data_IF_529857768117
#
_entry.id   IF_529857768117
#
_cell.length_a   1.000
_cell.length_b   1.000
_cell.length_c   1.000
_cell.angle_alpha   90.00
_cell.angle_beta   90.00
_cell.angle_gamma   90.00
#
_symmetry.space_group_name_H-M   'P 1'
#
loop_
_entity.id
_entity.type
_entity.pdbx_description
1 polymer ?
#
# COMPACT_ATOMS: atom_id res chain seq x y z
N UNK A 1 20.51 -22.13 -10.47
CA UNK A 1 20.93 -20.70 -9.60
C UNK A 1 20.54 -21.71 -8.18
N UNK A 2 21.00 -21.27 -6.76
CA UNK A 2 21.16 -21.70 -5.55
C UNK A 2 19.72 -20.87 -5.14
N UNK A 3 19.01 -21.37 -4.81
CA UNK A 3 17.40 -20.59 -3.89
C UNK A 3 17.70 -18.93 -3.11
N UNK A 4 17.24 -17.87 -3.09
CA UNK A 4 17.16 -16.75 -2.42
C UNK A 4 16.00 -17.11 -1.02
N UNK A 5 16.19 -16.79 0.12
CA UNK A 5 15.37 -16.72 0.99
C UNK A 5 15.40 -16.17 1.59
N UNK A 6 14.28 -14.75 1.63
CA UNK A 6 14.33 -13.29 2.23
C UNK A 6 13.42 -13.41 3.30
N UNK A 7 13.97 -12.92 4.77
CA UNK A 7 13.04 -12.24 5.52
C UNK A 7 12.86 -11.07 5.84
N UNK A 8 11.44 -11.14 5.19
CA UNK A 8 10.98 -9.26 5.10
C UNK A 8 10.32 -8.90 6.61
N UNK A 9 10.19 -7.44 7.07
CA UNK A 9 10.05 -7.15 8.12
C UNK A 9 8.88 -5.87 7.80
N UNK A 10 8.07 -5.65 8.20
CA UNK A 10 6.77 -4.61 8.02
C UNK A 10 6.20 -4.32 9.25
N UNK A 11 6.69 -2.71 9.55
CA UNK A 11 6.15 -2.25 10.92
C UNK A 11 5.94 -0.66 10.94
N UNK A 12 5.60 -0.32 9.26
CA UNK A 12 5.65 1.22 8.89
C UNK A 12 4.36 1.92 9.65
N UNK A 13 3.56 1.70 10.08
CA UNK A 13 1.67 1.92 10.32
C UNK A 13 1.21 1.31 11.76
N UNK A 14 0.17 0.45 11.39
CA UNK A 14 -0.79 -0.07 12.30
C UNK A 14 -0.49 -1.95 11.92
N UNK A 15 0.30 -2.54 10.97
CA UNK A 15 0.36 -3.85 11.09
C UNK A 15 2.14 -4.33 11.34
N UNK A 16 2.08 -4.95 12.05
CA UNK A 16 3.60 -6.02 12.68
C UNK A 16 3.78 -7.27 11.45
N UNK A 17 4.57 -7.01 10.97
CA UNK A 17 4.35 -8.57 9.94
C UNK A 17 5.67 -9.02 9.16
N UNK A 18 5.80 -10.20 9.79
CA UNK A 18 7.08 -10.50 8.79
C UNK A 18 6.81 -11.75 8.24
N UNK A 19 7.78 -12.04 6.89
CA UNK A 19 7.25 -13.22 6.05
C UNK A 19 8.80 -13.87 5.31
N UNK A 20 8.44 -14.98 5.36
CA UNK A 20 9.59 -15.62 4.24
C UNK A 20 9.21 -15.87 2.42
N UNK A 21 9.86 -15.25 1.83
CA UNK A 21 10.08 -15.33 0.07
C UNK A 21 11.22 -15.97 -0.30
N UNK A 22 10.86 -16.59 -0.86
CA UNK A 22 11.51 -17.72 -1.90
C UNK A 22 11.71 -16.71 -3.20
N UNK A 23 13.04 -16.65 -3.51
CA UNK A 23 13.32 -16.10 -5.26
C UNK A 23 12.48 -14.59 -5.67
N UNK A 24 12.19 -13.96 -4.90
CA UNK A 24 11.07 -12.87 -4.73
C UNK A 24 9.86 -13.33 -5.18
N UNK A 25 8.99 -14.91 -6.03
CA UNK A 25 8.18 -14.66 -6.15
C UNK A 25 7.20 -15.65 -5.49
N UNK A 26 7.51 -16.83 -4.48
CA UNK A 26 6.83 -17.73 -3.78
C UNK A 26 6.88 -17.22 -2.10
N UNK A 27 5.73 -16.77 -1.50
CA UNK A 27 5.72 -16.80 -0.24
C UNK A 27 5.59 -17.94 0.55
N UNK A 28 6.39 -18.67 1.50
CA UNK A 28 6.33 -19.46 2.42
C UNK A 28 5.83 -19.06 3.22
N UNK A 29 6.05 -18.00 3.78
CA UNK A 29 4.94 -17.02 5.03
C UNK A 29 4.95 -15.79 5.04
N UNK A 30 3.28 -15.45 5.58
CA UNK A 30 3.50 -14.20 5.38
C UNK A 30 2.21 -14.04 6.84
N UNK A 31 3.02 -13.46 8.05
CA UNK A 31 2.27 -13.34 9.65
C UNK A 31 1.81 -12.22 9.67
N UNK A 32 0.77 -11.89 9.94
CA UNK A 32 0.49 -10.35 10.16
C UNK A 32 -0.20 -10.30 11.57
N UNK A 33 0.46 -9.29 12.46
CA UNK A 33 -0.54 -8.84 13.81
C UNK A 33 -1.09 -7.80 13.51
N UNK A 34 -2.39 -7.43 13.32
CA UNK A 34 -2.71 -6.14 13.10
C UNK A 34 -3.62 -5.19 14.64
N UNK A 35 -3.40 -4.15 14.35
CA UNK A 35 -3.71 -3.05 15.77
C UNK A 35 -4.87 -2.95 15.49
N UNK A 36 -6.10 -2.83 14.21
CA UNK A 36 -7.15 -2.38 13.45
C UNK A 36 -7.87 -2.47 15.10
N UNK A 37 -8.53 -3.59 15.74
CA UNK A 37 -9.06 -3.17 16.44
C UNK A 37 -8.89 -2.52 17.64
N UNK A 38 -7.90 -2.06 18.32
CA UNK A 38 -7.47 -0.95 19.05
C UNK A 38 -7.27 0.50 18.54
N UNK A 39 -6.83 0.55 17.51
CA UNK A 39 -7.04 1.54 16.52
C UNK A 39 -8.71 2.22 16.38
N UNK A 40 -9.75 1.10 16.18
CA UNK A 40 -10.82 1.51 16.88
C UNK A 40 -11.62 2.43 17.36
N UNK A 41 -11.06 2.18 18.29
CA UNK A 41 -11.19 2.58 19.66
C UNK A 41 -11.17 4.16 19.83
N UNK A 42 -9.95 4.57 19.00
CA UNK A 42 -9.96 5.85 18.96
C UNK A 42 -10.22 7.05 17.38
N UNK A 43 -10.38 5.86 16.64
CA UNK A 43 -11.69 6.39 14.92
C UNK A 43 -10.32 6.74 14.49
N UNK A 44 -9.38 6.07 14.38
CA UNK A 44 -8.11 5.68 13.80
C UNK A 44 -6.66 5.57 14.12
N UNK A 45 -5.51 5.37 13.56
CA UNK A 45 -4.52 5.01 14.19
C UNK A 45 -3.63 5.92 15.17
N UNK A 46 -3.59 5.38 16.12
CA UNK A 46 -2.61 6.68 17.11
C UNK A 46 -0.94 6.38 16.87
N UNK A 47 -0.07 7.24 16.74
CA UNK A 47 0.87 7.12 16.28
C UNK A 47 2.03 6.25 17.45
N UNK A 48 1.83 6.57 18.55
CA UNK A 48 2.20 6.29 20.03
C UNK A 48 2.19 4.78 19.97
N UNK A 49 0.84 4.68 20.22
CA UNK A 49 0.11 3.21 20.66
C UNK A 49 0.89 2.17 19.42
N UNK A 50 0.27 2.57 18.18
CA UNK A 50 1.06 1.69 17.13
C UNK A 50 2.71 1.36 17.47
N UNK A 51 3.80 1.95 17.91
CA UNK A 51 4.92 2.01 18.01
C UNK A 51 4.98 1.00 19.27
N UNK A 52 4.35 0.87 20.18
CA UNK A 52 4.69 0.72 21.32
C UNK A 52 4.20 -1.16 21.23
N UNK A 53 3.07 -0.91 20.83
CA UNK A 53 2.41 -2.25 20.20
C UNK A 53 3.40 -3.24 19.29
N UNK A 54 4.45 -3.00 17.85
CA UNK A 54 5.32 -2.80 17.46
C UNK A 54 6.07 -3.42 18.17
N UNK A 55 6.69 -3.29 19.28
CA UNK A 55 7.64 -3.72 20.40
C UNK A 55 7.24 -4.68 20.98
N UNK A 56 5.79 -4.67 21.11
CA UNK A 56 5.26 -5.77 22.15
C UNK A 56 4.68 -7.44 20.91
N UNK A 57 5.30 -7.18 19.73
CA UNK A 57 4.95 -8.03 18.80
C UNK A 57 5.70 -8.78 17.98
N UNK A 58 7.09 -7.95 17.50
CA UNK A 58 7.20 -7.80 16.43
C UNK A 58 8.32 -9.44 16.45
N UNK A 59 8.93 -9.82 17.58
CA UNK A 59 9.48 -10.90 17.84
C UNK A 59 8.92 -12.00 17.86
N UNK A 60 7.69 -12.42 18.00
CA UNK A 60 6.70 -13.37 18.10
C UNK A 60 6.29 -13.85 16.63
N UNK A 61 6.06 -12.26 16.03
CA UNK A 61 5.49 -12.64 14.59
C UNK A 61 6.95 -13.31 13.75
N UNK A 62 8.01 -12.68 14.00
CA UNK A 62 9.12 -13.01 12.97
C UNK A 62 10.06 -14.42 13.01
N UNK A 63 9.10 -14.89 14.70
CA UNK A 63 9.70 -16.64 14.99
C UNK A 63 8.39 -17.28 14.84
N UNK A 64 7.21 -16.99 14.43
CA UNK A 64 6.13 -17.28 13.78
C UNK A 64 6.31 -17.86 11.92
N UNK A 65 6.74 -16.36 11.72
CA UNK A 65 7.16 -16.30 10.57
C UNK A 65 7.89 -17.40 9.73
N UNK A 66 9.21 -17.59 10.90
CA UNK A 66 9.92 -18.61 10.25
C UNK A 66 9.43 -19.99 10.52
N UNK A 67 8.51 -20.25 11.76
CA UNK A 67 7.95 -21.73 12.00
C UNK A 67 7.60 -21.69 10.85
N UNK A 68 6.28 -21.41 10.50
CA UNK A 68 5.56 -21.46 8.81
C UNK A 68 6.25 -21.11 7.81
N UNK A 69 7.16 -20.84 7.86
CA UNK A 69 7.68 -20.92 6.11
C UNK A 69 9.18 -22.51 6.24
N UNK A 70 8.97 -23.02 7.35
CA UNK A 70 10.16 -24.33 7.70
C UNK A 70 11.10 -24.25 8.04
N UNK A 71 11.45 -22.68 7.80
CA UNK A 71 13.19 -22.12 7.28
C UNK A 71 13.61 -21.69 9.08
N UNK A 72 14.88 -22.15 8.91
CA UNK A 72 16.07 -21.71 10.47
C UNK A 72 16.24 -20.46 10.18
N UNK A 73 16.37 -19.11 10.79
CA UNK A 73 17.23 -18.38 10.20
C UNK A 73 18.29 -18.02 9.93
N UNK A 74 18.93 -19.49 9.89
CA UNK A 74 20.51 -19.76 9.43
C UNK A 74 20.69 -19.46 8.05
N UNK A 75 19.20 -20.29 7.65
CA UNK A 75 18.72 -20.65 6.42
C UNK A 75 18.19 -19.21 4.95
N UNK A 76 18.15 -18.32 5.70
CA UNK A 76 17.74 -17.01 5.53
C UNK A 76 18.85 -16.02 4.65
N UNK A 77 18.69 -15.68 3.64
CA UNK A 77 20.24 -15.29 2.88
C UNK A 77 20.02 -14.16 2.89
N UNK A 78 19.14 -12.88 3.00
CA UNK A 78 18.53 -11.58 3.42
C UNK A 78 17.71 -11.35 4.03
N UNK A 79 17.68 -10.07 4.97
CA UNK A 79 17.29 -9.48 6.04
C UNK A 79 16.72 -8.19 5.17
N UNK A 80 15.11 -7.71 5.18
CA UNK A 80 14.84 -6.83 3.89
C UNK A 80 13.40 -6.23 5.12
N UNK A 81 13.74 -5.07 5.54
CA UNK A 81 12.77 -4.32 6.13
C UNK A 81 12.41 -2.79 5.69
N UNK A 82 10.83 -2.59 6.47
CA UNK A 82 10.76 -1.22 5.17
C UNK A 82 11.27 -0.10 6.23
N UNK A 83 11.72 1.02 5.65
CA UNK A 83 12.51 2.18 6.41
C UNK A 83 11.86 3.38 6.28
N UNK A 84 11.13 3.41 5.13
CA UNK A 84 9.72 4.60 4.75
C UNK A 84 9.02 4.49 3.62
N UNK A 85 8.33 5.06 3.46
CA UNK A 85 7.35 6.30 4.21
C UNK A 85 6.69 5.55 5.15
N UNK A 86 6.18 5.83 6.47
CA UNK A 86 5.49 5.84 7.48
C UNK A 86 5.74 6.41 8.88
N UNK A 87 5.09 5.91 10.25
CA UNK A 87 4.97 6.78 11.54
C UNK A 87 6.67 6.09 11.80
N UNK A 88 7.10 7.55 11.94
CA UNK A 88 8.42 7.25 13.08
C UNK A 88 9.24 6.01 13.62
N UNK A 89 8.40 6.70 14.42
CA UNK A 89 8.24 5.35 15.89
C UNK A 89 8.04 3.57 15.83
N UNK A 90 6.78 3.40 14.64
CA UNK A 90 6.77 2.13 14.19
C UNK A 90 7.80 2.15 13.32
N UNK A 91 8.46 2.50 12.16
CA UNK A 91 9.32 2.37 11.26
C UNK A 91 11.19 2.03 12.13
N UNK A 92 10.90 2.39 13.23
CA UNK A 92 11.89 2.61 14.08
C UNK A 92 12.18 1.32 14.82
N UNK A 93 10.97 0.56 14.95
CA UNK A 93 11.12 -0.96 16.05
C UNK A 93 11.26 -1.94 15.14
N UNK A 94 10.97 -1.81 13.55
CA UNK A 94 11.27 -2.80 12.60
C UNK A 94 12.44 -2.50 12.12
N UNK A 95 13.42 -1.68 12.01
CA UNK A 95 14.65 -1.35 11.28
C UNK A 95 15.43 -1.28 12.55
N UNK A 96 15.41 -1.21 13.46
CA UNK A 96 16.40 -1.60 15.28
C UNK A 96 16.46 -2.86 14.85
N UNK A 97 15.09 -4.03 15.00
CA UNK A 97 14.54 -5.29 15.10
C UNK A 97 15.85 -6.00 13.93
N UNK A 98 15.21 -5.59 12.44
CA UNK A 98 16.08 -6.32 11.42
C UNK A 98 17.47 -6.07 11.53
N UNK A 99 18.04 -4.62 11.82
CA UNK A 99 19.58 -4.73 11.89
C UNK A 99 20.07 -5.39 13.59
N UNK A 100 19.49 -5.68 14.18
CA UNK A 100 19.92 -6.51 15.46
C UNK A 100 19.62 -8.07 14.77
N UNK A 101 19.02 -8.52 14.12
CA UNK A 101 19.01 -9.72 13.22
C UNK A 101 20.22 -9.91 12.46
N UNK A 102 20.32 -9.07 11.37
CA UNK A 102 21.10 -8.73 10.64
C UNK A 102 22.57 -9.13 10.58
N UNK A 103 23.12 -8.28 11.84
CA UNK A 103 24.27 -8.08 12.48
C UNK A 103 24.31 -9.46 12.94
N UNK A 104 23.74 -10.22 14.47
CA UNK A 104 23.58 -11.40 15.07
C UNK A 104 23.84 -12.47 13.91
N UNK A 105 23.08 -12.74 13.01
CA UNK A 105 23.20 -13.85 11.84
C UNK A 105 24.07 -13.43 10.48
N UNK A 106 24.74 -12.30 10.67
CA UNK A 106 25.60 -11.82 9.45
C UNK A 106 24.83 -11.96 8.14
N UNK A 107 24.13 -11.58 7.69
CA UNK A 107 23.17 -11.38 6.84
C UNK A 107 23.37 -10.30 6.15
N UNK A 108 23.05 -10.18 4.97
CA UNK A 108 22.87 -8.50 4.66
C UNK A 108 21.42 -7.91 4.57
N UNK A 109 21.62 -6.81 5.16
CA UNK A 109 20.50 -5.57 5.21
C UNK A 109 20.08 -5.39 4.09
N UNK A 110 18.49 -5.28 3.82
CA UNK A 110 18.39 -4.07 2.63
C UNK A 110 17.00 -3.66 3.21
N UNK A 111 17.36 -2.27 3.10
CA UNK A 111 16.12 -0.84 3.33
C UNK A 111 15.07 -1.06 2.94
N UNK A 112 13.84 -1.56 2.53
CA UNK A 112 12.98 -1.36 1.38
C UNK A 112 11.53 0.08 1.55
N UNK A 113 11.77 0.69 0.49
CA UNK A 113 10.45 1.49 0.67
C UNK A 113 9.34 0.93 0.42
N UNK A 114 8.03 1.34 1.32
CA UNK A 114 6.97 0.79 1.60
C UNK A 114 5.90 0.66 0.26
N UNK A 115 6.01 1.73 -0.50
CA UNK A 115 5.07 2.00 -1.50
C UNK A 115 5.77 0.87 -2.72
N UNK A 116 7.29 1.04 -2.91
CA UNK A 116 7.62 0.03 -3.66
C UNK A 116 7.33 -2.07 -3.30
N UNK A 117 7.37 -1.68 -1.80
CA UNK A 117 6.58 -2.98 -1.58
C UNK A 117 5.47 -3.32 -1.90
N UNK A 118 4.56 -2.67 -1.96
CA UNK A 118 3.07 -2.36 -2.44
C UNK A 118 3.18 -2.92 -3.86
N UNK A 119 3.70 -2.24 -4.65
CA UNK A 119 3.73 -2.57 -6.06
C UNK A 119 3.85 -3.91 -6.08
N UNK A 120 5.52 -4.45 -5.39
CA UNK A 120 5.84 -5.55 -5.21
C UNK A 120 4.94 -6.90 -5.30
N UNK A 121 3.92 -6.72 -4.06
CA UNK A 121 2.97 -7.50 -4.41
C UNK A 121 2.33 -8.41 -4.89
N UNK A 122 2.38 -7.27 -6.55
CA UNK A 122 1.73 -7.94 -7.34
C UNK A 122 2.31 -9.26 -7.88
N UNK A 123 3.78 -9.03 -7.74
CA UNK A 123 5.29 -10.40 -8.30
C UNK A 123 5.00 -12.11 -7.64
N UNK A 124 3.98 -12.08 -6.57
CA UNK A 124 3.87 -12.76 -5.50
C UNK A 124 2.41 -13.94 -6.43
N UNK A 125 1.70 -13.31 -7.17
CA UNK A 125 0.26 -13.95 -7.96
C UNK A 125 0.22 -14.13 -9.20
N UNK A 126 1.09 -12.91 -9.55
CA UNK A 126 1.19 -13.07 -11.57
C UNK A 126 2.53 -13.08 -11.91
N UNK A 127 3.24 -14.39 -11.89
CA UNK A 127 4.13 -14.69 -12.29
C UNK A 127 4.54 -14.03 -14.17
N UNK A 128 3.65 -13.62 -14.66
CA UNK A 128 3.95 -12.90 -16.04
C UNK A 128 4.35 -11.61 -15.99
N UNK A 129 3.96 -11.12 -15.03
CA UNK A 129 4.07 -9.90 -14.86
C UNK A 129 5.49 -9.28 -14.22
N UNK A 130 6.05 -8.65 -15.56
CA UNK A 130 7.48 -8.00 -15.51
C UNK A 130 7.32 -6.63 -16.09
N UNK A 131 8.11 -5.74 -15.41
CA UNK A 131 8.17 -4.22 -15.94
C UNK A 131 8.70 -4.04 -17.35
N UNK A 132 8.06 -3.17 -18.17
CA UNK A 132 7.87 -1.96 -17.67
C UNK A 132 5.95 -2.27 -17.45
N UNK A 133 5.20 -1.40 -16.86
CA UNK A 133 3.95 -1.49 -16.73
C UNK A 133 3.44 -0.02 -15.73
N UNK A 134 2.09 0.18 -15.90
CA UNK A 134 1.75 1.75 -15.12
C UNK A 134 1.08 0.67 -13.80
N UNK A 135 1.73 1.35 -12.50
CA UNK A 135 1.17 0.80 -11.30
C UNK A 135 0.04 2.00 -11.07
N UNK A 136 -0.93 1.63 -10.17
CA UNK A 136 -1.85 2.54 -9.66
C UNK A 136 -1.83 2.09 -8.12
N UNK A 137 -1.07 2.87 -7.22
CA UNK A 137 -1.14 2.31 -5.65
C UNK A 137 -1.90 3.54 -5.28
N UNK A 138 -2.73 2.91 -4.37
CA UNK A 138 -3.68 3.52 -3.54
C UNK A 138 -4.34 2.85 -2.09
N UNK A 139 -3.77 3.41 -1.39
CA UNK A 139 -4.13 3.32 0.23
C UNK A 139 -4.25 4.11 1.27
N UNK A 140 -4.31 4.07 2.54
CA UNK A 140 -4.74 4.93 3.25
C UNK A 140 -3.99 5.96 3.45
N UNK A 141 -2.91 5.78 2.95
CA UNK A 141 -1.73 7.40 3.49
C UNK A 141 -1.11 7.80 1.81
N UNK A 142 -1.58 6.93 0.70
CA UNK A 142 -1.16 7.24 -0.46
C UNK A 142 -2.12 6.97 -1.80
N UNK A 143 -1.83 7.87 -2.79
CA UNK A 143 -2.56 7.71 -3.94
C UNK A 143 -1.70 8.30 -5.16
N UNK A 144 -0.99 7.27 -5.90
CA UNK A 144 0.11 7.45 -7.00
C UNK A 144 0.01 6.89 -8.29
N UNK A 145 0.09 7.24 -9.30
CA UNK A 145 0.16 6.68 -10.57
C UNK A 145 1.90 6.14 -10.88
N UNK A 146 2.62 5.27 -10.72
CA UNK A 146 3.59 4.62 -10.89
C UNK A 146 4.11 3.60 -12.35
N UNK A 147 4.97 4.96 -12.63
CA UNK A 147 5.45 3.83 -14.20
C UNK A 147 6.75 3.36 -13.81
N UNK A 148 6.23 1.89 -13.50
CA UNK A 148 7.15 0.69 -13.40
C UNK A 148 8.31 0.15 -14.37
N UNK A 149 9.64 0.85 -14.33
CA UNK A 149 10.26 0.62 -15.41
C UNK A 149 11.08 -0.40 -15.79
N UNK A 150 11.51 -0.68 -14.52
CA UNK A 150 12.65 -1.84 -14.03
C UNK A 150 11.73 -2.55 -12.60
N UNK A 151 12.64 -3.45 -11.97
CA UNK A 151 12.20 -4.08 -10.58
C UNK A 151 12.02 -3.12 -9.62
N UNK A 152 13.33 -1.88 -10.10
CA UNK A 152 13.79 -1.24 -9.11
C UNK A 152 13.87 -0.05 -9.75
N UNK A 153 13.17 0.40 -10.79
CA UNK A 153 13.48 1.91 -11.16
C UNK A 153 11.90 2.27 -11.36
N UNK A 154 11.43 3.80 -10.75
CA UNK A 154 9.67 3.87 -10.49
C UNK A 154 9.96 5.57 -10.54
N UNK A 155 8.93 5.61 -11.71
CA UNK A 155 8.32 7.05 -11.83
C UNK A 155 6.97 7.57 -11.45
N UNK A 156 7.30 8.57 -10.46
CA UNK A 156 5.80 8.96 -10.73
C UNK A 156 5.33 9.86 -11.34
N UNK A 157 4.33 9.57 -12.00
CA UNK A 157 3.79 10.03 -13.39
C UNK A 157 2.30 10.69 -12.75
N UNK A 158 1.41 10.66 -11.61
CA UNK A 158 1.06 11.19 -10.79
C UNK A 158 0.67 11.39 -9.43
N UNK A 159 0.24 11.96 -8.53
CA UNK A 159 -0.04 12.12 -6.71
C UNK A 159 -1.33 13.06 -6.59
N UNK A 160 -1.39 12.35 -5.70
CA UNK A 160 -2.71 13.24 -4.61
C UNK A 160 -2.03 14.72 -4.15
N UNK A 161 -2.57 15.17 -4.12
CA UNK A 161 -2.26 16.88 -3.70
C UNK A 161 -2.60 17.05 -2.29
N UNK A 162 -3.68 16.57 -1.88
CA UNK A 162 -4.22 16.49 -0.63
C UNK A 162 -4.64 15.35 0.29
N UNK A 163 -5.76 14.93 0.39
CA UNK A 163 -6.21 13.42 0.96
C UNK A 163 -5.79 12.44 0.17
N UNK A 164 -5.38 11.29 0.40
CA UNK A 164 -5.24 10.21 -0.41
C UNK A 164 -6.59 9.69 -0.46
N UNK A 165 -7.21 8.43 -1.27
CA UNK A 165 -8.56 8.23 -1.94
C UNK A 165 -8.91 7.16 -0.39
N UNK A 166 -7.80 6.47 0.57
CA UNK A 166 -8.21 5.62 1.65
C UNK A 166 -8.21 6.78 2.67
N UNK A 167 -8.14 7.56 2.58
CA UNK A 167 -7.99 8.85 3.86
C UNK A 167 -9.65 9.48 3.76
N UNK A 168 -9.91 9.66 2.43
CA UNK A 168 -11.11 10.00 2.15
C UNK A 168 -12.44 9.29 2.61
N UNK A 169 -11.97 7.62 2.35
CA UNK A 169 -12.77 6.97 2.65
C UNK A 169 -12.77 6.92 4.46
N UNK A 170 -12.23 6.71 5.18
CA UNK A 170 -11.85 6.71 6.08
C UNK A 170 -12.48 7.81 6.60
N UNK A 171 -12.55 9.26 6.58
CA UNK A 171 -12.93 10.50 6.72
C UNK A 171 -14.69 10.67 6.51
N UNK A 172 -14.96 9.87 5.15
CA UNK A 172 -16.53 9.94 5.09
C UNK A 172 -17.02 8.57 5.62
N UNK A 173 -16.76 7.56 5.32
CA UNK A 173 -17.32 6.77 6.69
C UNK A 173 -17.46 6.63 7.85
N UNK A 174 -16.34 7.68 8.75
CA UNK A 174 -16.66 8.45 9.72
C UNK A 174 -17.88 9.37 9.88
N UNK A 175 -17.88 10.01 9.06
CA UNK A 175 -19.61 11.32 8.93
C UNK A 175 -20.07 10.59 8.45
N UNK A 176 -20.52 9.58 8.39
CA UNK A 176 -21.66 8.87 7.72
C UNK A 176 -21.87 8.08 8.88
N UNK A 177 -21.25 7.71 10.44
CA UNK A 177 -22.12 6.41 11.39
C UNK A 177 -21.22 5.42 11.14
N UNK A 178 -20.82 4.88 9.76
CA UNK A 178 -19.80 3.42 9.52
C UNK A 178 -18.76 3.10 9.98
N UNK A 179 -17.98 4.58 10.80
CA UNK A 179 -16.74 4.35 11.64
C UNK A 179 -15.60 3.84 10.77
N UNK A 180 -14.42 3.36 11.74
CA UNK A 180 -13.38 2.94 11.21
C UNK A 180 -13.22 1.42 11.05
N UNK A 181 -12.53 0.75 10.04
CA UNK A 181 -11.43 1.31 8.96
C UNK A 181 -12.72 1.04 8.16
N UNK A 182 -12.93 2.73 7.20
CA UNK A 182 -13.87 3.24 6.43
C UNK A 182 -14.24 2.38 4.98
N UNK A 183 -12.84 2.07 4.36
CA UNK A 183 -12.84 1.23 3.17
C UNK A 183 -13.32 0.54 3.28
N UNK A 184 -13.50 -0.45 3.75
CA UNK A 184 -14.51 -1.88 3.58
C UNK A 184 -15.74 -1.84 4.11
N UNK A 185 -16.23 -0.71 4.73
CA UNK A 185 -17.39 -0.28 5.65
C UNK A 185 -18.12 0.18 4.75
N UNK A 186 -17.29 1.08 3.86
CA UNK A 186 -18.27 1.80 2.76
C UNK A 186 -18.61 1.04 1.32
N UNK A 187 -17.40 0.18 1.01
CA UNK A 187 -17.83 -0.90 0.08
C UNK A 187 -18.50 -1.93 0.18
N UNK A 188 -19.35 -2.14 1.75
CA UNK A 188 -20.29 -2.53 2.20
C UNK A 188 -21.53 -2.42 2.13
N UNK A 189 -21.58 -1.21 2.48
CA UNK A 189 -23.18 -0.21 3.05
C UNK A 189 -23.41 0.08 1.10
N UNK A 190 -22.03 0.65 0.48
CA UNK A 190 -22.60 0.74 -0.97
C UNK A 190 -22.86 -0.21 -2.24
N UNK A 191 -23.20 -1.47 -1.61
CA UNK A 191 -23.71 -2.27 -2.68
C UNK A 191 -25.42 -2.61 -2.26
N UNK A 192 -25.94 -2.41 -1.32
CA UNK A 192 -27.73 -1.67 -1.09
C UNK A 192 -27.61 -0.37 -1.26
N UNK A 193 -27.29 0.71 -2.16
CA UNK A 193 -27.48 1.53 -1.84
C UNK A 193 -27.33 2.10 -3.75
N UNK A 194 -27.83 3.29 -4.21
CA UNK A 194 -27.82 3.40 -5.52
C UNK A 194 -26.80 4.51 -5.91
N UNK A 195 -25.67 4.34 -6.69
CA UNK A 195 -24.44 5.14 -7.28
C UNK A 195 -24.62 6.70 -7.81
N UNK A 196 -25.86 6.34 -8.12
CA UNK A 196 -26.47 7.75 -8.68
C UNK A 196 -27.20 8.45 -8.28
N UNK A 197 -27.85 8.44 -6.94
CA UNK A 197 -28.77 9.00 -5.88
C UNK A 197 -27.83 10.27 -5.84
N UNK A 198 -26.81 10.87 -5.62
CA UNK A 198 -26.13 12.05 -5.43
C UNK A 198 -24.85 12.48 -6.58
N UNK A 199 -24.84 13.39 -6.96
CA UNK A 199 -23.99 13.98 -7.60
C UNK A 199 -22.80 14.40 -6.93
N UNK A 200 -21.74 13.54 -6.51
CA UNK A 200 -20.29 14.35 -6.05
C UNK A 200 -19.53 14.61 -7.21
N UNK A 201 -18.75 15.98 -6.71
CA UNK A 201 -17.77 16.63 -7.70
C UNK A 201 -16.70 15.16 -8.25
N UNK A 202 -16.07 15.22 -9.11
CA UNK A 202 -14.91 14.90 -9.62
C UNK A 202 -14.00 15.23 -10.28
N UNK A 203 -12.74 16.09 -9.22
CA UNK A 203 -11.91 16.77 -9.20
C UNK A 203 -10.76 16.98 -10.58
N UNK A 204 -10.64 17.95 -10.85
CA UNK A 204 -9.90 18.40 -12.53
C UNK A 204 -8.85 19.25 -12.03
N UNK A 205 -7.66 18.63 -12.04
CA UNK A 205 -6.32 19.48 -11.86
C UNK A 205 -6.11 20.39 -12.92
N UNK A 206 -5.74 21.86 -13.09
CA UNK A 206 -5.09 22.02 -14.40
C UNK A 206 -3.61 21.99 -14.10
N UNK A 207 -3.34 21.34 -15.05
CA UNK A 207 -1.99 21.50 -15.84
C UNK A 207 -1.46 20.17 -15.09
N UNK A 208 -2.45 19.05 -14.39
CA UNK A 208 -2.03 17.91 -14.46
C UNK A 208 -2.79 17.09 -14.00
N UNK A 209 -2.63 16.50 -15.57
CA UNK A 209 -3.62 16.03 -16.02
C UNK A 209 -3.90 13.99 -15.16
N UNK A 210 -2.82 13.90 -14.72
CA UNK A 210 -2.95 12.30 -13.67
C UNK A 210 -2.66 12.46 -12.02
N UNK A 211 -2.73 13.75 -11.87
CA UNK A 211 -2.66 14.20 -10.47
C UNK A 211 -4.28 14.06 -9.86
N UNK A 212 -4.33 13.51 -8.18
CA UNK A 212 -5.40 13.42 -7.70
C UNK A 212 -6.02 14.28 -6.48
N UNK A 213 -7.07 14.31 -6.29
CA UNK A 213 -7.52 15.37 -5.37
C UNK A 213 -8.28 14.71 -4.54
N UNK A 214 -8.98 14.15 -3.13
CA UNK A 214 -10.32 13.82 -2.79
C UNK A 214 -10.68 15.10 -1.91
N UNK A 215 -9.88 16.01 -1.47
CA UNK A 215 -10.44 16.86 -0.15
C UNK A 215 -11.97 17.55 -0.62
N UNK A 216 -11.69 17.71 -2.19
CA UNK A 216 -13.04 18.45 -2.75
C UNK A 216 -14.26 17.46 -2.91
N UNK A 217 -14.38 16.37 -2.74
CA UNK A 217 -15.45 15.15 -2.74
C UNK A 217 -15.78 14.98 -1.22
N UNK A 218 -14.93 15.01 -0.62
CA UNK A 218 -15.25 14.72 1.22
C UNK A 218 -15.96 16.16 1.65
N UNK A 219 -15.61 16.75 1.03
CA UNK A 219 -16.15 17.68 2.01
C UNK A 219 -17.66 18.55 0.81
N UNK A 220 -17.58 17.91 -0.23
CA UNK A 220 -19.22 17.86 -0.57
C UNK A 220 -20.10 17.22 -0.19
N UNK A 221 -19.44 15.44 0.70
CA UNK A 221 -20.26 15.02 1.03
C UNK A 221 -20.69 15.77 2.71
N UNK A 222 -19.72 15.87 3.23
CA UNK A 222 -20.17 16.55 4.52
C UNK A 222 -20.93 18.08 4.34
N UNK A 223 -20.82 19.19 3.65
CA UNK A 223 -22.10 19.92 2.77
C UNK A 223 -23.04 18.93 2.77
N UNK A 224 -23.32 17.83 2.41
CA UNK A 224 -24.99 17.29 1.70
C UNK A 224 -25.27 17.31 3.06
N UNK A 225 -24.39 16.48 3.84
CA UNK A 225 -25.22 15.60 5.20
C UNK A 225 -25.38 16.73 5.97
N UNK A 226 -24.92 18.10 6.25
CA UNK A 226 -25.55 19.47 6.70
C UNK A 226 -26.71 19.87 6.80
N UNK A 227 -26.61 19.84 4.63
CA UNK A 227 -27.72 20.14 3.90
C UNK A 227 -29.43 19.35 4.52
N UNK A 228 -29.29 18.12 4.53
CA UNK A 228 -30.00 17.45 4.54
C UNK A 228 -30.42 17.30 6.38
N UNK A 229 -29.68 17.84 7.51
CA UNK A 229 -30.32 17.88 8.90
C UNK A 229 -30.41 19.09 8.71
N UNK A 230 -30.24 20.06 8.06
CA UNK A 230 -31.08 21.71 8.18
C UNK A 230 -32.60 21.73 7.86
N UNK A 231 -32.17 20.93 6.43
CA UNK A 231 -33.94 20.62 6.05
C UNK A 231 -35.03 19.52 6.58
N UNK A 232 -34.08 18.72 7.71
CA UNK A 232 -34.81 17.59 8.21
C UNK A 232 -35.12 16.55 6.79
N UNK A 233 -34.22 16.70 6.07
CA UNK A 233 -34.23 15.29 5.21
C UNK A 233 -34.00 14.03 5.75
N UNK A 234 -34.22 12.81 5.36
CA UNK A 234 -33.86 11.42 5.75
C UNK A 234 -32.17 11.44 4.75
N UNK A 235 -31.52 11.06 5.90
CA UNK A 235 -29.97 10.54 4.93
C UNK A 235 -30.49 9.21 4.60
N UNK A 236 -29.94 8.84 3.70
CA UNK A 236 -30.28 7.27 2.90
C UNK A 236 -28.06 6.55 2.94
N UNK A 237 -27.87 6.17 3.85
CA UNK A 237 -26.14 6.05 4.14
C UNK A 237 -26.19 5.54 3.30
N UNK A 238 -26.43 4.52 2.59
CA UNK A 238 -26.57 3.42 1.39
C UNK A 238 -26.00 4.08 0.35
N UNK A 239 -26.89 5.24 -0.10
CA UNK A 239 -26.49 5.94 -1.14
C UNK A 239 -25.52 7.13 -1.42
N UNK A 240 -25.40 7.64 0.08
CA UNK A 240 -23.73 8.34 0.57
C UNK A 240 -22.85 7.41 -0.22
N UNK A 241 -23.27 6.14 0.81
CA UNK A 241 -21.46 5.70 0.42
C UNK A 241 -21.45 5.69 -1.25
N UNK A 242 -22.53 4.70 -1.79
CA UNK A 242 -22.35 4.58 -2.89
C UNK A 242 -21.93 5.45 -4.01
N UNK A 243 -22.81 6.66 -4.15
CA UNK A 243 -22.57 8.22 -4.67
C UNK A 243 -20.71 8.67 -4.07
N UNK A 244 -20.59 8.47 -3.20
CA UNK A 244 -18.93 8.56 -2.63
C UNK A 244 -18.59 8.04 -3.18
N UNK A 245 -18.49 6.17 -2.95
CA UNK A 245 -17.26 5.04 -3.60
C UNK A 245 -17.21 5.76 -4.94
N UNK A 246 -18.86 5.35 -5.99
CA UNK A 246 -18.51 6.18 -7.58
C UNK A 246 -17.24 7.19 -8.04
N UNK A 247 -18.08 8.33 -7.11
CA UNK A 247 -17.15 10.07 -7.45
C UNK A 247 -15.30 9.55 -7.44
N UNK A 248 -15.12 9.15 -6.39
CA UNK A 248 -13.78 8.36 -6.04
C UNK A 248 -13.09 7.76 -7.32
N UNK A 249 -14.27 6.41 -7.23
CA UNK A 249 -13.40 5.19 -8.27
C UNK A 249 -13.55 6.00 -9.77
N UNK A 250 -14.33 6.54 -9.91
CA UNK A 250 -14.36 6.93 -11.30
C UNK A 250 -12.89 8.08 -11.51
N UNK A 251 -12.24 8.61 -10.72
CA UNK A 251 -11.59 9.58 -11.04
C UNK A 251 -10.16 8.98 -10.81
N UNK A 252 -9.68 7.49 -10.40
CA UNK A 252 -9.01 6.37 -9.72
C UNK A 252 -8.79 5.95 -11.60
N UNK A 253 -10.04 5.53 -12.32
CA UNK A 253 -9.96 4.65 -13.20
C UNK A 253 -9.48 5.30 -13.91
N UNK A 254 -10.51 6.73 -14.58
CA UNK A 254 -9.87 7.52 -15.88
C UNK A 254 -8.76 7.81 -15.84
N UNK A 255 -8.36 8.48 -14.70
CA UNK A 255 -6.65 8.83 -14.78
C UNK A 255 -5.84 7.33 -14.74
N UNK A 256 -6.12 6.54 -14.46
CA UNK A 256 -4.70 5.25 -14.57
C UNK A 256 -4.79 4.38 -16.21
N UNK A 257 -5.96 4.30 -16.49
CA UNK A 257 -6.66 4.08 -18.20
C UNK A 257 -5.90 5.09 -19.26
N UNK A 258 -6.37 6.63 -19.38
CA UNK A 258 -5.65 7.59 -19.63
C UNK A 258 -4.13 7.71 -19.60
N UNK A 259 -3.78 7.56 -18.55
CA UNK A 259 -1.84 7.61 -18.54
C UNK A 259 -1.52 6.28 -18.83
N UNK A 260 -1.82 4.98 -19.03
CA UNK A 260 -1.51 3.79 -19.82
C UNK A 260 -1.65 4.57 -21.65
N UNK A 261 -2.94 4.69 -21.50
CA UNK A 261 -2.59 4.86 -22.87
C UNK A 261 -2.01 6.25 -23.49
N UNK A 262 -1.74 6.99 -22.86
CA UNK A 262 -0.89 7.95 -23.31
C UNK A 262 1.05 7.69 -23.12
N UNK A 263 1.39 6.54 -22.02
CA UNK A 263 2.23 6.91 -22.05
C UNK A 263 2.80 4.91 -23.08
N UNK A 264 1.53 4.35 -23.82
CA UNK A 264 1.67 3.12 -24.67
C UNK A 264 1.82 1.78 -23.58
N UNK A 265 1.34 2.02 -22.36
CA UNK A 265 1.32 1.16 -21.39
C UNK A 265 0.38 -0.26 -21.40
N UNK A 266 0.84 -1.41 -21.98
CA UNK A 266 -0.62 -2.21 -22.33
C UNK A 266 -1.40 -2.82 -20.66
N UNK A 267 -0.27 -2.73 -19.51
CA UNK A 267 -0.39 -3.50 -18.64
C UNK A 267 -0.46 -2.66 -17.22
N UNK A 268 -1.37 -2.94 -16.78
CA UNK A 268 -2.12 -2.01 -15.36
C UNK A 268 -2.20 -2.97 -14.12
N UNK A 269 -1.21 -2.82 -12.65
CA UNK A 269 -1.24 -3.23 -11.85
C UNK A 269 -2.21 -2.09 -10.45
N UNK A 270 -2.43 -2.94 -9.96
CA UNK A 270 -3.33 -1.72 -8.65
C UNK A 270 -2.97 -2.45 -7.50
N UNK A 271 -2.27 -1.79 -6.20
CA UNK A 271 -1.98 -2.15 -5.24
C UNK A 271 -2.41 -1.21 -4.05
N UNK A 272 -2.18 -1.60 -2.84
CA UNK A 272 -2.06 -0.71 -1.66
C UNK A 272 -3.79 -1.28 -1.23
N UNK A 273 -4.48 -0.76 -0.35
CA UNK A 273 -5.52 -1.74 0.89
C UNK A 273 -6.75 -1.28 -0.15
N UNK A 274 -6.85 0.21 -0.69
CA UNK A 274 -7.89 0.19 -1.54
C UNK A 274 -8.09 -0.60 -2.72
N UNK A 275 -7.09 -0.70 -3.27
CA UNK A 275 -6.96 -2.43 -4.18
C UNK A 275 -7.52 -3.49 -4.14
N UNK A 276 -8.30 -3.27 -2.67
CA UNK A 276 -9.41 -4.37 -2.37
C UNK A 276 -10.86 -4.13 -2.69
N UNK A 277 -11.25 -3.12 -2.60
CA UNK A 277 -12.26 -2.78 -3.08
C UNK A 277 -13.01 -3.10 -4.49
N UNK A 278 -14.00 -3.57 -4.20
CA UNK A 278 -14.86 -4.27 -5.31
C UNK A 278 -15.56 -3.54 -6.14
N UNK A 279 -15.70 -2.29 -6.27
CA UNK A 279 -16.87 -1.46 -7.31
C UNK A 279 -15.21 -1.03 -8.03
N UNK A 280 -13.83 -0.47 -7.40
CA UNK A 280 -13.12 -0.31 -7.97
C UNK A 280 -12.38 -1.72 -9.15
N UNK A 281 -12.28 -2.31 -8.26
CA UNK A 281 -11.84 -3.60 -9.71
C UNK A 281 -12.79 -4.06 -10.84
N UNK A 282 -14.27 -3.88 -10.10
CA UNK A 282 -15.43 -4.17 -11.01
C UNK A 282 -14.99 -3.40 -12.42
N UNK A 283 -14.65 -1.79 -11.79
CA UNK A 283 -14.65 -0.41 -12.79
C UNK A 283 -13.33 -0.81 -14.01
N UNK A 284 -12.22 -1.20 -12.80
CA UNK A 284 -10.65 -1.12 -13.88
C UNK A 284 -11.10 -2.73 -14.73
N UNK A 285 -11.73 -3.30 -14.38
CA UNK A 285 -11.78 -4.74 -15.18
C UNK A 285 -12.18 -4.48 -16.44
N UNK A 286 -13.55 -3.85 -16.51
CA UNK A 286 -14.51 -3.00 -17.40
C UNK A 286 -13.65 -2.02 -18.84
N UNK A 287 -13.03 -1.10 -17.54
CA UNK A 287 -12.39 -0.21 -18.39
C UNK A 287 -10.82 -0.76 -19.31
N UNK A 288 -10.14 -1.18 -18.37
CA UNK A 288 -9.03 -2.23 -18.96
C UNK A 288 -8.98 -2.73 -20.01
N UNK A 289 -10.26 -3.87 -19.96
CA UNK A 289 -10.59 -4.33 -21.53
C UNK A 289 -11.35 -3.70 -22.44
N UNK A 290 -11.85 -2.46 -21.95
CA UNK A 290 -12.21 -1.61 -23.47
C UNK A 290 -11.14 -0.88 -24.14
N UNK A 291 -9.51 -1.24 -23.23
CA UNK A 291 -8.73 -0.51 -23.55
C UNK A 291 -7.95 -1.21 -24.22
N UNK A 292 -7.95 -2.97 -24.22
CA UNK A 292 -7.20 -3.54 -24.51
C UNK A 292 -5.95 -3.78 -23.92
N UNK A 293 -6.10 -3.29 -22.35
CA UNK A 293 -5.01 -3.11 -21.35
C UNK A 293 -5.19 -4.94 -20.63
N UNK A 294 -4.10 -5.36 -20.21
CA UNK A 294 -4.25 -6.12 -19.03
C UNK A 294 -3.95 -5.80 -17.20
N UNK A 295 -4.91 -6.10 -16.85
CA UNK A 295 -5.47 -5.77 -15.43
C UNK A 295 -4.13 -6.98 -14.53
N UNK A 296 -4.34 -6.43 -13.65
CA UNK A 296 -3.47 -6.91 -12.23
C UNK A 296 -3.34 -6.40 -10.99
N UNK A 297 -4.00 -7.02 -9.98
CA UNK A 297 -4.10 -7.06 -8.79
C UNK A 297 -4.33 -8.13 -7.57
N UNK A 298 -3.38 -8.13 -6.50
CA UNK A 298 -3.41 -9.26 -5.48
C UNK A 298 -4.13 -9.92 -5.23
N UNK A 299 -4.19 -10.65 -4.51
CA UNK A 299 -5.74 -10.98 -3.84
C UNK A 299 -5.36 -9.79 -2.47
N UNK A 300 -6.56 -9.96 -1.60
CA UNK A 300 -6.71 -8.96 -0.59
C UNK A 300 -5.93 -9.14 0.52
N UNK A 301 -4.84 -10.02 0.98
CA UNK A 301 -4.03 -10.48 2.06
C UNK A 301 -2.81 -10.07 1.26
N UNK A 302 -2.62 -9.53 0.41
CA UNK A 302 -1.30 -8.71 -0.28
C UNK A 302 -1.76 -7.52 -0.52
N UNK A 303 -3.10 -7.15 -0.59
CA UNK A 303 -3.56 -5.37 -0.72
C UNK A 303 -3.50 -4.68 0.03
N UNK A 304 -3.24 -5.06 1.42
CA UNK A 304 -3.25 -4.74 2.95
C UNK A 304 -1.56 -4.65 3.32
N UNK A 305 -1.59 -3.64 4.38
CA UNK A 305 0.52 -3.83 4.88
C UNK A 305 0.75 -5.06 5.24
N UNK A 306 1.68 -5.57 4.98
CA UNK A 306 2.26 -7.08 4.93
C UNK A 306 3.61 -6.92 4.46
N UNK A 307 4.18 -8.69 5.27
CA UNK A 307 5.81 -8.28 5.15
C UNK A 307 6.55 -8.85 3.87
N UNK A 308 5.58 -10.01 3.17
CA UNK A 308 5.83 -10.67 2.28
C UNK A 308 5.98 -9.69 0.88
N UNK A 309 5.25 -8.47 0.88
CA UNK A 309 5.66 -7.51 -0.15
C UNK A 309 6.82 -6.78 0.19
N UNK A 310 7.52 -6.99 1.18
CA UNK A 310 9.00 -6.38 2.06
C UNK A 310 9.79 -6.91 1.43
N UNK A 311 9.36 -8.52 1.40
CA UNK A 311 10.57 -9.45 1.03
C UNK A 311 10.71 -10.08 -0.07
N UNK A 312 10.17 -9.03 -1.32
CA UNK A 312 9.71 -9.15 -2.49
C UNK A 312 10.31 -8.21 -3.01
N UNK A 313 10.09 -7.25 -2.96
CA UNK A 313 11.17 -5.92 -2.98
C UNK A 313 12.40 -6.17 -2.69
N UNK A 314 12.44 -6.55 -1.92
CA UNK A 314 13.86 -6.88 -0.95
C UNK A 314 14.79 -8.08 -1.93
N UNK A 315 14.12 -8.90 -2.43
CA UNK A 315 15.14 -9.75 -3.29
C UNK A 315 15.28 -8.90 -4.28
N UNK A 316 14.50 -8.41 -5.23
CA UNK A 316 14.80 -7.61 -6.37
C UNK A 316 15.73 -6.18 -5.83
N UNK A 317 16.18 -5.76 -4.65
CA UNK A 317 16.66 -4.92 -4.46
C UNK A 317 18.49 -5.58 -4.17
N UNK A 318 18.55 -6.83 -3.77
CA UNK A 318 19.32 -7.85 -3.28
C UNK A 318 19.94 -7.99 -4.48
N UNK A 319 19.07 -8.33 -5.48
CA UNK A 319 19.88 -8.87 -6.35
C UNK A 319 20.28 -8.15 -7.68
N UNK A 320 19.89 -6.68 -7.61
CA UNK A 320 20.71 -5.90 -8.11
C UNK A 320 21.99 -5.22 -7.94
N UNK A 321 22.21 -5.48 -6.44
CA UNK A 321 23.63 -5.41 -5.59
C UNK A 321 23.44 -4.34 -4.34
N UNK A 322 21.79 -3.89 -3.93
CA UNK A 322 21.81 -3.10 -3.01
C UNK A 322 22.02 -3.98 -1.94
N UNK A 323 22.98 -2.92 -0.82
CA UNK A 323 23.06 -3.53 0.51
C UNK A 323 22.88 -1.85 1.54
N UNK A 324 22.10 -2.25 2.50
CA UNK A 324 22.30 -0.80 3.41
C UNK A 324 23.47 -1.20 4.96
N UNK A 325 23.61 -0.05 5.15
CA UNK A 325 24.84 0.09 6.21
C UNK A 325 23.84 0.25 7.45
N UNK A 326 24.85 -0.02 8.47
CA UNK A 326 24.28 0.40 9.83
C UNK A 326 23.66 1.31 10.25
N UNK A 327 24.26 2.59 9.44
CA UNK A 327 23.63 3.63 9.27
C UNK A 327 21.87 3.94 9.02
N UNK A 328 21.46 2.64 8.38
CA UNK A 328 20.21 2.94 7.89
C UNK A 328 19.44 3.08 8.71
N UNK A 329 18.21 4.20 8.69
CA UNK A 329 17.31 4.98 9.89
C UNK A 329 16.06 4.84 9.00
N UNK A 330 14.74 5.28 9.85
CA UNK A 330 13.67 5.58 9.51
C UNK A 330 13.59 6.61 8.88
N UNK A 331 12.55 6.64 7.49
CA UNK A 331 12.51 8.24 7.15
C UNK A 331 10.91 8.47 6.56
N UNK A 332 10.40 8.90 7.81
CA UNK A 332 9.08 8.95 7.39
C UNK A 332 8.46 9.30 6.05
N UNK A 333 8.78 10.28 5.78
CA UNK A 333 8.43 11.04 4.61
C UNK A 333 9.17 10.77 3.05
N UNK A 334 9.90 9.44 2.77
CA UNK A 334 10.37 9.27 2.27
C UNK A 334 9.68 9.33 0.81
N UNK A 335 10.18 9.64 -0.18
CA UNK A 335 9.86 9.87 -1.55
C UNK A 335 9.98 8.48 -2.07
N UNK A 336 8.74 7.88 -3.44
CA UNK A 336 9.05 6.74 -4.26
C UNK A 336 9.94 7.73 -5.52
N UNK A 337 11.02 6.57 -6.03
CA UNK A 337 12.09 7.17 -7.25
C UNK A 337 12.87 8.16 -6.67
N UNK A 338 12.88 8.92 -5.12
CA UNK A 338 14.08 9.48 -5.19
C UNK A 338 15.36 8.43 -3.86
N UNK A 339 16.13 8.68 -3.94
CA UNK A 339 17.52 8.18 -3.42
C UNK A 339 18.50 7.33 -3.56
N UNK A 340 17.85 6.89 -5.09
CA UNK A 340 19.09 5.98 -5.53
C UNK A 340 20.05 6.09 -6.45
N UNK A 341 20.95 7.31 -5.74
CA UNK A 341 22.14 7.65 -6.17
C UNK A 341 23.40 6.28 -5.56
N UNK A 342 23.62 4.98 -6.23
CA UNK A 342 24.23 3.93 -5.26
C UNK A 342 25.68 4.76 -5.09
N UNK A 343 25.52 5.06 -3.53
CA UNK A 343 26.98 4.45 -3.19
C UNK A 343 27.67 3.36 -3.30
N UNK A 344 28.87 2.99 -3.88
CA UNK A 344 29.60 2.01 -4.30
C UNK A 344 29.82 1.12 -2.76
N UNK A 345 29.65 0.07 -2.32
CA UNK A 345 29.58 -0.44 -1.31
C UNK A 345 31.28 -0.41 -0.95
N UNK A 346 31.10 0.33 0.33
CA UNK A 346 32.71 0.71 0.71
C UNK A 346 33.03 -0.60 1.24
N UNK A 347 34.22 -1.43 0.60
CA UNK A 347 34.81 -2.75 1.19
C UNK A 347 35.51 -2.35 2.50
N UNK A 348 34.98 -2.89 3.19
CA UNK A 348 36.01 -2.79 4.79
C UNK A 348 36.51 -3.94 4.66
N UNK A 349 37.82 -4.04 4.70
CA UNK A 349 38.75 -5.46 5.14
C UNK A 349 38.21 -5.41 6.35
#
# INVERSE_FOLDING_TARGET
MKDILVLGIESSCDETAAAVVKNGRQALSNVISSQIDIHTLYGGVVPEIASRKHMERINQVIEEALSEAEVALADVDVISVTYGPGLVGALLVGVGEAKAIAYAARKPLVGVHHIEGHIAANYLEHPDLEPPFLCLVVSGGHTHLVQVKDYNTFEVIGRTHDDAAGEAFDKVARAIGLGYPGGPKIDKAAKAGNPDAIEFPRAKIAGAAFDFSFSGVKSAVLNYLNQCEMKGQEIVQADVAASFQKAVVDVLVERAVAAAQKLGENRIAVAGGVAANTFLRERMQEECKNAGIALYYPSPVFCTDNAAMIAVQGYYEYIAGKRSGWDLNAVPNLKIGFGKELKPAVNSN
#
